data_IF_002293062662
#
_entry.id   IF_002293062662
#
_cell.length_a   1.000
_cell.length_b   1.000
_cell.length_c   1.000
_cell.angle_alpha   90.00
_cell.angle_beta   90.00
_cell.angle_gamma   90.00
#
_symmetry.space_group_name_H-M   'P 1'
#
loop_
_entity.id
_entity.type
_entity.pdbx_description
1 polymer ?
#
# COMPACT_ATOMS: atom_id res chain seq x y z
N UNK A 1 -19.96 21.55 14.94
CA UNK A 1 -20.14 20.05 15.37
C UNK A 1 -20.75 19.56 14.13
N UNK A 2 -19.90 18.52 13.71
CA UNK A 2 -20.78 17.35 13.18
C UNK A 2 -19.26 16.42 12.47
N UNK A 3 -19.22 15.89 13.57
CA UNK A 3 -18.40 14.38 13.22
C UNK A 3 -19.16 13.63 13.14
N UNK A 4 -19.38 13.54 11.48
CA UNK A 4 -19.23 11.89 10.82
C UNK A 4 -18.24 11.16 10.84
N UNK A 5 -19.12 10.27 11.54
CA UNK A 5 -18.25 9.23 11.74
C UNK A 5 -18.42 7.86 10.58
N UNK A 6 -17.12 7.65 9.51
CA UNK A 6 -17.37 6.75 8.91
C UNK A 6 -17.59 5.56 9.75
N UNK A 7 -18.54 4.59 8.49
CA UNK A 7 -18.49 3.45 8.60
C UNK A 7 -17.53 2.12 8.56
N UNK A 8 -17.14 1.28 9.59
CA UNK A 8 -16.33 0.09 10.08
C UNK A 8 -15.73 0.58 8.62
N UNK A 9 -16.40 -0.07 7.39
CA UNK A 9 -15.84 -0.50 6.59
C UNK A 9 -15.30 0.25 5.22
N UNK A 10 -16.07 1.65 5.54
CA UNK A 10 -15.11 2.54 4.95
C UNK A 10 -13.66 3.34 5.11
N UNK A 11 -13.33 2.79 6.47
CA UNK A 11 -12.23 3.60 6.69
C UNK A 11 -11.04 2.11 6.48
N UNK A 12 -11.63 1.27 6.66
CA UNK A 12 -10.48 -0.37 6.31
C UNK A 12 -10.70 0.28 4.61
N UNK A 13 -11.55 0.16 3.78
CA UNK A 13 -11.26 0.41 2.38
C UNK A 13 -10.29 1.85 1.96
N UNK A 14 -10.18 2.96 2.72
CA UNK A 14 -9.49 3.85 2.62
C UNK A 14 -7.80 3.76 2.86
N UNK A 15 -7.95 2.88 3.86
CA UNK A 15 -6.73 2.89 4.70
C UNK A 15 -5.96 1.63 3.57
N UNK A 16 -6.66 0.56 2.86
CA UNK A 16 -6.25 -0.30 1.81
C UNK A 16 -5.99 0.12 0.48
N UNK A 17 -6.44 1.16 0.26
CA UNK A 17 -6.03 2.13 -1.19
C UNK A 17 -4.67 3.22 -0.83
N UNK A 18 -4.66 3.15 0.32
CA UNK A 18 -3.30 4.06 0.35
C UNK A 18 -1.53 2.78 0.38
N UNK A 19 -1.98 1.88 0.24
CA UNK A 19 -0.78 1.01 -0.11
C UNK A 19 -0.45 0.79 -1.48
N UNK A 20 0.58 0.57 -2.16
CA UNK A 20 1.08 1.18 -3.28
C UNK A 20 1.57 2.47 -3.52
N UNK A 21 1.30 2.69 -4.53
CA UNK A 21 2.26 4.02 -5.40
C UNK A 21 2.45 4.78 -4.74
N UNK A 22 3.52 4.51 -3.85
CA UNK A 22 4.95 5.05 -3.48
C UNK A 22 5.94 5.94 -4.07
N UNK A 23 6.50 7.15 -4.04
CA UNK A 23 7.23 7.49 -4.58
C UNK A 23 8.76 6.83 -5.08
N UNK A 24 8.75 7.43 -6.68
CA UNK A 24 10.25 6.70 -7.22
C UNK A 24 11.36 8.19 -6.74
N UNK A 25 12.25 8.11 -6.49
CA UNK A 25 12.79 9.31 -5.80
C UNK A 25 14.84 8.93 -6.70
N UNK A 26 14.76 10.10 -7.15
CA UNK A 26 16.24 9.76 -7.82
C UNK A 26 17.11 9.94 -6.86
N UNK A 27 18.35 9.35 -6.63
CA UNK A 27 19.62 10.07 -5.75
C UNK A 27 20.46 9.63 -6.94
N UNK A 28 20.98 10.79 -6.27
CA UNK A 28 22.57 11.64 -7.82
C UNK A 28 23.62 11.37 -7.15
N UNK A 29 24.39 10.61 -7.56
CA UNK A 29 25.84 9.86 -6.93
C UNK A 29 26.57 11.08 -8.15
N UNK A 30 27.13 12.46 -7.53
CA UNK A 30 27.81 13.27 -8.73
C UNK A 30 29.27 12.95 -8.63
N UNK A 31 29.63 12.04 -8.17
CA UNK A 31 31.60 11.95 -8.13
C UNK A 31 31.40 11.06 -9.28
N UNK A 32 30.27 10.10 -8.92
CA UNK A 32 30.35 8.71 -9.92
C UNK A 32 29.84 8.88 -11.31
N UNK A 33 28.88 10.34 -11.50
CA UNK A 33 28.04 10.29 -12.63
C UNK A 33 26.85 9.52 -12.73
N UNK A 34 26.58 8.98 -11.53
CA UNK A 34 25.04 7.94 -11.40
C UNK A 34 24.35 8.50 -11.37
N UNK A 35 23.36 7.98 -11.91
CA UNK A 35 21.83 7.99 -10.94
C UNK A 35 20.79 6.44 -10.42
N UNK A 36 20.85 6.57 -8.71
CA UNK A 36 20.19 5.44 -8.48
C UNK A 36 18.55 5.46 -8.33
N UNK A 37 17.08 5.30 -9.06
CA UNK A 37 15.91 5.24 -8.24
C UNK A 37 15.94 4.51 -7.52
N UNK A 38 14.95 5.10 -6.25
CA UNK A 38 14.70 4.55 -5.04
C UNK A 38 13.44 4.55 -5.14
N UNK A 39 12.97 3.18 -4.47
CA UNK A 39 11.45 3.13 -4.52
C UNK A 39 10.83 3.46 -3.20
N UNK A 40 10.45 4.19 -2.58
CA UNK A 40 9.83 4.77 -1.31
C UNK A 40 9.08 3.63 -0.54
N UNK A 41 9.63 2.76 -0.24
CA UNK A 41 8.25 1.57 0.12
C UNK A 41 8.29 1.52 1.48
N UNK A 42 9.30 2.03 2.31
CA UNK A 42 8.48 3.35 3.62
C UNK A 42 7.63 3.64 4.22
N UNK A 43 7.02 4.01 2.91
CA UNK A 43 5.39 4.83 3.40
C UNK A 43 4.41 4.53 2.77
N UNK A 44 4.63 3.05 2.71
CA UNK A 44 3.46 2.90 2.92
C UNK A 44 2.64 2.69 4.58
N UNK A 45 1.26 2.75 4.61
CA UNK A 45 0.98 2.96 5.65
C UNK A 45 1.04 2.40 6.94
N UNK A 46 2.33 0.95 7.03
CA UNK A 46 2.40 0.37 8.14
C UNK A 46 4.07 1.11 8.33
N UNK A 47 4.59 1.22 7.51
CA UNK A 47 6.20 1.76 7.44
C UNK A 47 6.69 0.68 6.36
N UNK A 48 6.36 0.13 6.04
CA UNK A 48 7.25 -0.99 5.04
C UNK A 48 6.54 -2.05 3.91
N UNK A 49 7.52 -2.18 2.79
CA UNK A 49 7.11 -2.92 1.84
C UNK A 49 5.80 -4.19 1.84
N UNK A 50 5.86 -4.56 3.19
CA UNK A 50 5.00 -5.94 3.73
C UNK A 50 3.17 -5.67 3.57
N UNK A 51 2.96 -4.57 3.36
CA UNK A 51 1.82 -4.08 3.01
C UNK A 51 1.12 -4.20 1.66
N UNK A 52 1.88 -4.17 0.57
CA UNK A 52 1.67 -5.04 -1.01
C UNK A 52 1.40 -6.42 -0.62
N UNK A 53 2.39 -7.83 0.08
CA UNK A 53 2.18 -8.84 0.30
C UNK A 53 0.78 -9.20 1.21
N UNK A 54 0.81 -8.68 2.46
CA UNK A 54 -0.19 -8.79 3.32
C UNK A 54 -1.82 -8.21 2.15
N UNK A 55 -1.70 -7.32 1.97
CA UNK A 55 -3.19 -6.58 0.95
C UNK A 55 -3.06 -7.59 -0.27
N UNK A 56 -2.39 -8.60 -0.66
CA UNK A 56 -2.62 -9.56 -2.24
C UNK A 56 -3.48 -10.55 -1.33
N UNK A 57 -2.31 -10.64 -0.10
CA UNK A 57 -2.66 -12.65 0.10
C UNK A 57 -3.99 -12.66 1.09
N UNK A 58 -4.61 -11.35 1.71
CA UNK A 58 -5.93 -11.44 2.37
C UNK A 58 -6.76 -11.33 1.09
N UNK A 59 -6.64 -10.48 -0.11
CA UNK A 59 -7.64 -10.54 -0.91
C UNK A 59 -7.24 -11.89 -1.92
N UNK A 60 -6.95 -12.43 -2.05
CA UNK A 60 -7.04 -13.68 -2.85
C UNK A 60 -7.65 -14.72 -1.98
N UNK A 61 -7.41 -14.66 -0.94
CA UNK A 61 -8.13 -15.59 0.41
C UNK A 61 -9.37 -15.22 0.16
N UNK A 62 -10.13 -14.16 0.44
CA UNK A 62 -11.43 -13.58 0.27
C UNK A 62 -12.28 -14.19 -0.94
N UNK A 63 -11.25 -13.92 -1.79
CA UNK A 63 -11.97 -13.83 -3.53
C UNK A 63 -12.24 -15.67 -3.36
N UNK A 64 -10.78 -16.66 -2.99
CA UNK A 64 -11.06 -17.60 -3.21
C UNK A 64 -12.42 -18.30 -2.28
N UNK A 65 -12.39 -18.03 -1.03
CA UNK A 65 -13.91 -18.15 -0.23
C UNK A 65 -14.69 -18.02 -0.74
N UNK A 66 -15.03 -16.53 -1.45
CA UNK A 66 -16.30 -16.37 -2.12
C UNK A 66 -16.38 -17.40 -3.25
N UNK A 67 -15.29 -17.48 -4.04
CA UNK A 67 -15.51 -18.54 -5.53
C UNK A 67 -16.26 -20.14 -4.84
N UNK A 68 -15.55 -20.06 -3.86
CA UNK A 68 -16.10 -21.65 -3.03
C UNK A 68 -17.37 -22.25 -2.54
N UNK A 69 -18.05 -20.76 -2.41
CA UNK A 69 -19.26 -20.75 -1.57
C UNK A 69 -20.42 -20.50 -3.06
N UNK A 70 -20.30 -20.34 -4.36
CA UNK A 70 -20.88 -20.42 -5.27
C UNK A 70 -21.22 -21.53 -5.90
#
# INVERSE_FOLDING_TARGET
MRTTGLRNNQRADAMLSLIGNTPLVPLHFVPEGVTVHAKCEFLNPSGSIKDRLAKTVILDAEQRVIASRS
#
